data_IF_931690553039
#
_entry.id   IF_931690553039
#
_cell.length_a   1.000
_cell.length_b   1.000
_cell.length_c   1.000
_cell.angle_alpha   90.00
_cell.angle_beta   90.00
_cell.angle_gamma   90.00
#
_symmetry.space_group_name_H-M   'P 1'
#
loop_
_entity.id
_entity.type
_entity.pdbx_description
1 polymer ?
#
# COMPACT_ATOMS: atom_id res chain seq x y z
N UNK A 1 26.06 -30.96 4.28
CA UNK A 1 26.42 -29.87 3.28
C UNK A 1 26.49 -29.87 1.80
N UNK A 2 25.38 -28.78 1.62
CA UNK A 2 25.06 -28.55 0.37
C UNK A 2 25.72 -27.99 -0.29
N UNK A 3 26.41 -27.43 -1.13
CA UNK A 3 27.52 -26.84 -2.10
C UNK A 3 26.44 -25.49 -2.32
N UNK A 4 26.78 -24.31 -1.91
CA UNK A 4 26.19 -23.08 -2.45
C UNK A 4 26.65 -22.41 -3.45
N UNK A 5 26.37 -22.32 -4.58
CA UNK A 5 26.81 -21.49 -5.44
C UNK A 5 27.09 -20.06 -5.60
N UNK A 6 28.04 -19.18 -5.36
CA UNK A 6 27.46 -17.55 -4.66
C UNK A 6 26.80 -16.72 -6.47
N UNK A 7 26.68 -17.19 -7.38
CA UNK A 7 26.07 -16.23 -8.31
C UNK A 7 24.76 -17.45 -8.68
N UNK A 8 24.22 -17.88 -7.35
CA UNK A 8 22.64 -18.49 -7.99
C UNK A 8 22.29 -18.45 -6.06
N UNK A 9 21.08 -17.25 -6.04
CA UNK A 9 20.56 -17.46 -4.70
C UNK A 9 19.80 -18.65 -4.82
N UNK A 10 20.03 -19.18 -3.67
CA UNK A 10 18.49 -20.29 -3.43
C UNK A 10 17.30 -19.82 -2.65
N UNK A 11 16.70 -19.32 -3.42
CA UNK A 11 15.60 -19.20 -2.32
C UNK A 11 14.54 -20.18 -1.29
N UNK A 12 14.15 -20.12 -0.31
CA UNK A 12 13.87 -20.77 0.82
C UNK A 12 12.51 -21.32 0.30
N UNK A 13 12.24 -22.51 0.29
CA UNK A 13 11.17 -23.43 -0.32
C UNK A 13 9.78 -23.06 0.40
N UNK A 14 8.22 -22.54 -0.29
CA UNK A 14 7.55 -22.36 -0.14
C UNK A 14 6.93 -22.97 1.25
N UNK A 15 7.28 -24.41 1.47
CA UNK A 15 6.96 -25.02 2.25
C UNK A 15 7.41 -24.56 4.08
N UNK A 16 9.10 -24.15 4.00
CA UNK A 16 9.74 -23.23 5.32
C UNK A 16 8.74 -22.07 5.42
N UNK A 17 8.24 -21.06 4.83
CA UNK A 17 7.99 -19.70 5.63
C UNK A 17 7.07 -19.89 6.23
N UNK A 18 5.83 -21.27 6.85
CA UNK A 18 5.54 -21.59 8.22
C UNK A 18 6.27 -21.94 9.60
N UNK A 19 7.82 -21.35 9.21
CA UNK A 19 8.55 -21.98 10.49
C UNK A 19 9.08 -20.35 10.49
N UNK A 20 8.89 -19.15 10.00
CA UNK A 20 9.32 -18.06 10.41
C UNK A 20 8.75 -17.42 11.97
N UNK A 21 8.92 -17.04 12.91
CA UNK A 21 8.41 -16.95 14.28
C UNK A 21 7.99 -15.52 14.16
N UNK A 22 6.69 -15.90 14.76
CA UNK A 22 5.56 -14.77 14.66
C UNK A 22 5.22 -14.83 16.05
N UNK A 23 5.28 -13.68 16.68
CA UNK A 23 5.21 -13.50 18.12
C UNK A 23 3.47 -13.38 18.25
N UNK A 24 2.85 -14.09 19.64
CA UNK A 24 1.97 -14.68 20.18
C UNK A 24 0.62 -14.02 19.70
N UNK A 25 1.08 -12.46 20.37
CA UNK A 25 -0.11 -11.29 20.28
C UNK A 25 0.12 -11.14 18.94
N UNK A 26 0.87 -11.33 17.66
CA UNK A 26 0.52 -11.22 16.48
C UNK A 26 0.02 -12.38 15.88
N UNK A 27 -0.02 -13.23 16.13
CA UNK A 27 -0.70 -14.58 15.53
C UNK A 27 -2.67 -14.27 15.21
N UNK A 28 -2.91 -15.34 14.00
CA UNK A 28 -4.32 -14.87 13.72
C UNK A 28 -4.84 -15.95 15.18
N UNK A 29 -6.02 -15.88 15.06
CA UNK A 29 -7.31 -16.20 16.20
C UNK A 29 -7.79 -17.52 15.27
N UNK A 30 -7.99 -18.54 16.30
CA UNK A 30 -8.30 -19.84 15.50
C UNK A 30 -9.28 -19.88 14.31
N UNK A 31 -10.50 -18.72 14.35
CA UNK A 31 -11.24 -18.01 13.25
C UNK A 31 -10.50 -17.72 12.29
N UNK A 32 -9.86 -16.62 12.70
CA UNK A 32 -9.12 -16.59 11.40
C UNK A 32 -7.97 -16.95 10.78
N UNK A 33 -6.97 -17.59 11.38
CA UNK A 33 -6.76 -19.09 11.10
C UNK A 33 -7.43 -20.30 10.18
N UNK A 34 -8.22 -20.50 10.28
CA UNK A 34 -9.52 -21.34 9.45
C UNK A 34 -9.79 -20.68 8.19
N UNK A 35 -10.11 -19.68 8.84
CA UNK A 35 -10.26 -18.45 7.36
C UNK A 35 -9.03 -18.47 6.43
N UNK A 36 -8.41 -18.25 6.64
CA UNK A 36 -7.02 -18.30 5.98
C UNK A 36 -6.01 -19.46 5.60
N UNK A 37 -6.23 -20.59 6.28
CA UNK A 37 -5.53 -21.70 5.71
C UNK A 37 -6.60 -22.55 4.93
N UNK A 38 -7.61 -22.51 5.27
CA UNK A 38 -8.79 -23.16 4.47
C UNK A 38 -8.93 -22.64 2.62
N UNK A 39 -8.32 -21.80 2.61
CA UNK A 39 -8.34 -20.99 1.47
C UNK A 39 -7.28 -20.44 0.61
N UNK A 40 -5.90 -20.42 1.65
CA UNK A 40 -4.52 -19.73 1.07
C UNK A 40 -4.49 -21.40 0.06
N UNK A 41 -4.27 -22.88 1.06
CA UNK A 41 -4.31 -23.63 0.42
C UNK A 41 -4.69 -23.96 -1.55
N UNK A 42 -5.01 -22.70 -1.77
CA UNK A 42 -6.01 -22.74 -2.49
C UNK A 42 -5.05 -21.95 -3.78
N UNK A 43 -4.51 -20.96 -3.51
CA UNK A 43 -3.99 -19.57 -4.11
C UNK A 43 -2.21 -19.47 -4.37
N UNK A 44 -1.16 -20.56 -3.95
CA UNK A 44 0.14 -20.56 -4.38
C UNK A 44 0.64 -20.50 -5.41
N UNK A 45 0.96 -20.19 -5.92
CA UNK A 45 2.63 -20.26 -7.02
C UNK A 45 2.61 -19.69 -8.23
N UNK A 46 2.38 -18.75 -8.60
CA UNK A 46 2.80 -18.12 -9.93
C UNK A 46 2.88 -16.45 -10.25
N UNK A 47 3.46 -15.45 -9.73
CA UNK A 47 3.63 -14.09 -9.69
C UNK A 47 4.78 -14.02 -9.57
N UNK A 48 5.84 -13.69 -10.89
CA UNK A 48 6.94 -12.70 -10.56
C UNK A 48 7.09 -12.81 -12.09
N UNK A 49 6.88 -11.75 -13.04
CA UNK A 49 8.02 -11.20 -13.55
C UNK A 49 7.42 -9.67 -14.24
N UNK A 50 8.00 -8.00 -13.59
CA UNK A 50 7.68 -6.98 -14.50
C UNK A 50 9.11 -6.59 -14.75
N UNK A 51 8.63 -5.71 -16.19
CA UNK A 51 9.37 -4.52 -16.88
C UNK A 51 8.84 -4.38 -18.08
N UNK A 52 7.56 -3.02 -17.50
CA UNK A 52 7.62 -2.08 -18.75
C UNK A 52 7.29 -0.68 -18.41
N UNK A 53 7.89 0.40 -18.81
CA UNK A 53 7.69 1.87 -17.91
C UNK A 53 7.08 2.52 -18.66
N UNK A 54 5.73 3.51 -18.75
CA UNK A 54 5.18 4.41 -19.23
C UNK A 54 5.25 5.58 -18.17
N UNK A 55 5.38 5.91 -19.25
CA UNK A 55 5.16 8.10 -18.74
C UNK A 55 3.88 8.47 -19.57
N UNK A 56 3.32 9.03 -18.27
CA UNK A 56 2.25 10.04 -18.62
C UNK A 56 2.52 11.48 -18.95
N UNK A 57 2.28 12.13 -20.29
CA UNK A 57 2.55 13.41 -20.82
C UNK A 57 0.93 13.92 -20.20
N UNK A 58 0.95 15.05 -19.14
CA UNK A 58 -0.67 15.82 -19.22
C UNK A 58 -0.05 16.54 -19.68
N UNK A 59 -0.85 17.30 -20.68
CA UNK A 59 -0.86 18.99 -21.42
C UNK A 59 -2.37 19.38 -21.04
N UNK A 60 -2.61 20.44 -20.60
CA UNK A 60 -4.08 20.78 -20.02
C UNK A 60 -4.56 21.56 -21.58
N UNK A 61 -4.85 20.52 -22.25
CA UNK A 61 -6.15 20.17 -22.80
C UNK A 61 -6.43 19.26 -23.86
N UNK A 62 -7.56 18.48 -23.57
CA UNK A 62 -8.75 18.08 -23.97
C UNK A 62 -8.31 16.32 -24.56
N UNK A 63 -7.40 16.10 -25.08
CA UNK A 63 -7.07 14.63 -25.49
C UNK A 63 -5.71 13.97 -24.57
N UNK A 64 -6.89 13.15 -24.03
CA UNK A 64 -5.66 11.99 -23.54
C UNK A 64 -5.65 10.67 -24.56
N UNK A 65 -4.23 10.50 -24.16
CA UNK A 65 -3.69 9.99 -24.98
C UNK A 65 -2.87 8.53 -23.92
N UNK A 66 -2.26 7.22 -24.25
CA UNK A 66 -1.61 6.41 -23.86
C UNK A 66 -0.30 5.91 -24.73
N UNK A 67 0.53 6.40 -23.90
CA UNK A 67 2.31 5.92 -25.02
C UNK A 67 2.32 4.59 -24.17
N UNK A 68 2.30 3.46 -25.10
CA UNK A 68 3.31 2.31 -25.00
C UNK A 68 4.60 1.96 -25.45
N UNK A 69 5.43 2.09 -24.14
CA UNK A 69 7.15 2.10 -24.66
C UNK A 69 7.30 0.65 -24.85
N UNK A 70 8.38 0.32 -25.56
CA UNK A 70 8.83 -1.42 -25.55
C UNK A 70 10.33 -0.86 -25.16
N UNK A 71 11.43 -2.02 -25.27
CA UNK A 71 12.77 -1.63 -24.65
C UNK A 71 13.38 -1.30 -26.25
N UNK A 72 14.64 -0.52 -26.53
CA UNK A 72 15.12 -1.10 -28.08
C UNK A 72 15.40 -2.30 -28.06
N UNK A 73 15.25 -3.08 -29.37
CA UNK A 73 16.15 -4.40 -29.64
C UNK A 73 17.19 -4.22 -29.36
N UNK A 74 17.99 -3.36 -29.72
CA UNK A 74 19.50 -3.45 -29.90
C UNK A 74 19.93 -2.85 -28.60
N UNK A 75 18.72 -2.98 -27.17
CA UNK A 75 19.81 -2.66 -26.05
C UNK A 75 19.50 -1.32 -25.53
N UNK A 76 19.38 -1.19 -24.15
CA UNK A 76 18.87 -0.21 -23.64
C UNK A 76 19.61 1.12 -23.79
N UNK A 77 20.56 1.18 -24.32
CA UNK A 77 21.68 2.22 -24.60
C UNK A 77 20.76 2.99 -25.81
N UNK A 78 19.82 2.66 -26.72
CA UNK A 78 19.17 3.14 -27.73
C UNK A 78 17.20 3.84 -26.99
N UNK A 79 17.38 3.92 -25.96
CA UNK A 79 16.29 4.23 -24.98
C UNK A 79 14.89 2.94 -25.70
N UNK A 80 13.79 3.41 -25.67
CA UNK A 80 12.71 2.94 -25.86
C UNK A 80 12.10 2.84 -27.49
N UNK A 81 11.50 2.42 -27.90
CA UNK A 81 10.32 2.60 -29.06
C UNK A 81 9.39 2.76 -28.36
N UNK A 82 8.73 3.54 -28.64
CA UNK A 82 7.14 4.34 -28.47
C UNK A 82 5.73 4.52 -29.51
N UNK A 83 4.71 4.13 -28.86
CA UNK A 83 3.78 4.06 -30.11
C UNK A 83 2.79 4.65 -29.09
N UNK A 84 2.06 5.86 -29.92
CA UNK A 84 0.64 6.80 -28.87
C UNK A 84 -0.57 6.31 -29.20
N UNK A 85 -1.07 6.15 -28.57
CA UNK A 85 -2.03 5.37 -28.81
C UNK A 85 -3.40 6.28 -28.47
N UNK A 86 -4.70 7.16 -29.18
CA UNK A 86 -5.76 8.13 -28.71
C UNK A 86 -7.21 7.31 -28.52
N UNK A 87 -8.11 7.92 -28.16
CA UNK A 87 -9.52 7.16 -28.24
C UNK A 87 -10.35 7.16 -29.22
N UNK A 88 -10.49 6.07 -29.54
CA UNK A 88 -11.22 5.81 -30.98
C UNK A 88 -12.78 4.87 -30.21
N UNK A 89 -14.00 4.95 -30.41
CA UNK A 89 -15.00 5.04 -30.78
C UNK A 89 -15.64 3.80 -31.49
N UNK A 90 -14.88 3.71 -32.47
CA UNK A 90 -15.82 2.61 -33.85
C UNK A 90 -14.88 1.90 -34.44
N UNK A 91 -14.76 0.86 -34.83
CA UNK A 91 -13.89 -0.31 -36.01
C UNK A 91 -12.48 -0.56 -35.03
N UNK A 92 -11.09 -1.43 -35.66
CA UNK A 92 -10.19 -1.68 -35.35
C UNK A 92 -9.85 -0.96 -34.11
N UNK A 93 -10.00 0.78 -34.44
CA UNK A 93 -9.05 1.02 -33.53
C UNK A 93 -9.67 1.65 -32.18
N UNK A 94 -11.10 1.63 -31.85
CA UNK A 94 -11.70 1.06 -30.74
C UNK A 94 -11.38 -0.46 -30.06
N UNK A 95 -10.85 -1.14 -30.46
CA UNK A 95 -10.43 -2.40 -30.01
C UNK A 95 -9.11 -2.05 -29.52
N UNK A 96 -8.54 -1.26 -30.82
CA UNK A 96 -6.67 -0.80 -30.39
C UNK A 96 -6.63 -0.12 -28.82
N UNK A 97 -7.74 1.17 -28.93
CA UNK A 97 -7.93 1.86 -27.83
C UNK A 97 -8.03 1.33 -26.61
N UNK A 98 -8.87 0.17 -26.54
CA UNK A 98 -9.15 -1.00 -25.48
C UNK A 98 -7.90 -1.87 -25.06
N UNK A 99 -7.59 -2.29 -26.17
CA UNK A 99 -6.25 -2.94 -25.74
C UNK A 99 -5.15 -2.09 -24.87
N UNK A 100 -5.17 -1.06 -25.23
CA UNK A 100 -3.89 -0.14 -24.86
C UNK A 100 -4.41 0.39 -23.80
N UNK A 101 -5.83 0.64 -23.01
CA UNK A 101 -6.19 1.03 -21.64
C UNK A 101 -5.84 -0.21 -20.96
N UNK A 102 -6.26 -1.17 -21.30
CA UNK A 102 -5.74 -2.78 -20.44
C UNK A 102 -3.85 -2.83 -20.48
N UNK A 103 -3.36 -2.67 -21.21
CA UNK A 103 -1.85 -2.51 -20.80
C UNK A 103 -1.79 -1.51 -19.52
N UNK A 104 -2.37 -0.34 -19.64
CA UNK A 104 -2.01 0.62 -18.48
C UNK A 104 -2.39 -0.30 -17.66
N UNK A 105 -3.51 -0.51 -17.18
CA UNK A 105 -4.71 -1.39 -16.20
C UNK A 105 -3.73 -3.12 -15.73
N UNK A 106 -2.46 -3.67 -16.59
CA UNK A 106 -1.59 -4.71 -16.46
C UNK A 106 -0.51 -3.58 -15.33
N UNK A 107 0.05 -2.49 -16.61
CA UNK A 107 1.63 -1.50 -14.93
C UNK A 107 0.63 -1.34 -13.55
N UNK A 108 -0.52 -0.82 -13.45
CA UNK A 108 -1.25 -0.03 -12.39
C UNK A 108 -1.66 -1.27 -11.64
N UNK A 109 -2.09 -1.98 -11.83
CA UNK A 109 -2.04 -3.90 -11.19
C UNK A 109 -0.43 -4.29 -10.61
N UNK A 110 0.26 -4.22 -11.51
CA UNK A 110 1.65 -4.51 -10.43
C UNK A 110 2.20 -3.60 -9.68
N UNK A 111 1.80 -2.07 -9.66
CA UNK A 111 2.55 -1.51 -9.35
C UNK A 111 1.51 -1.61 -7.95
N UNK A 112 0.50 -1.28 -8.06
CA UNK A 112 -0.83 -1.02 -6.92
C UNK A 112 -0.46 -2.46 -5.78
N UNK A 113 -0.45 -3.60 -6.37
CA UNK A 113 -0.25 -4.55 -5.84
C UNK A 113 1.45 -4.81 -4.97
N UNK A 114 2.30 -4.61 -5.65
CA UNK A 114 3.79 -4.79 -4.92
C UNK A 114 4.37 -3.48 -4.63
N UNK A 115 4.15 -2.23 -4.92
CA UNK A 115 4.84 -1.08 -4.03
C UNK A 115 3.37 -0.21 -3.28
N UNK A 116 2.03 -0.07 -4.02
CA UNK A 116 1.27 0.91 -3.16
C UNK A 116 0.95 0.10 -2.00
N UNK A 117 0.60 -1.26 -2.37
CA UNK A 117 0.17 -2.13 -1.26
C UNK A 117 0.71 -2.94 -0.32
N UNK A 118 2.34 -3.89 -1.18
CA UNK A 118 2.83 -4.55 -0.28
C UNK A 118 3.86 -3.62 0.11
N UNK A 119 4.78 -3.15 -0.23
CA UNK A 119 5.60 -1.91 0.08
C UNK A 119 5.30 -0.94 0.95
N UNK A 120 4.29 0.20 0.64
CA UNK A 120 4.61 1.17 1.17
C UNK A 120 3.32 1.07 2.26
N UNK A 121 2.41 -0.25 2.49
CA UNK A 121 2.07 -0.64 4.08
C UNK A 121 2.55 -1.49 4.70
N UNK A 122 2.48 -3.14 4.22
CA UNK A 122 2.96 -4.46 4.70
C UNK A 122 4.52 -4.19 5.15
N UNK A 123 5.51 -4.19 4.09
CA UNK A 123 6.70 -4.05 4.03
C UNK A 123 7.12 -3.21 5.14
N UNK A 124 6.59 -1.89 4.66
CA UNK A 124 6.75 -0.51 5.22
C UNK A 124 6.79 -0.48 6.98
N UNK A 125 5.32 -1.21 7.70
CA UNK A 125 5.13 -1.08 8.78
C UNK A 125 5.75 -2.18 9.46
N UNK A 126 6.28 -3.63 9.21
CA UNK A 126 6.44 -4.94 9.81
C UNK A 126 7.77 -4.11 10.57
N UNK A 127 8.83 -3.04 10.39
CA UNK A 127 9.77 -3.11 11.07
C UNK A 127 9.03 -2.26 12.10
N UNK A 128 8.27 -1.77 12.62
CA UNK A 128 7.81 -0.84 13.17
C UNK A 128 7.03 -1.83 14.39
N UNK A 129 6.73 -3.01 13.48
CA UNK A 129 5.87 -3.52 14.78
C UNK A 129 6.83 -4.25 15.34
N UNK A 130 8.17 -4.90 15.14
CA UNK A 130 9.31 -5.00 15.72
C UNK A 130 10.08 -4.64 16.79
N UNK A 131 10.51 -3.42 16.14
CA UNK A 131 11.14 -2.66 16.89
C UNK A 131 9.79 -1.88 18.14
N UNK A 132 8.85 -1.76 18.23
CA UNK A 132 7.99 -1.87 19.24
C UNK A 132 7.75 -2.65 20.20
N UNK A 133 8.06 -3.68 19.85
CA UNK A 133 7.58 -5.19 20.78
C UNK A 133 9.29 -5.24 21.62
N UNK A 134 10.21 -5.18 21.34
CA UNK A 134 11.57 -4.92 20.97
C UNK A 134 11.83 -4.03 22.40
N UNK A 135 11.79 -2.75 22.04
CA UNK A 135 12.05 -1.33 23.03
C UNK A 135 10.90 -0.75 23.76
N UNK A 136 9.88 -0.94 23.11
CA UNK A 136 8.65 -0.18 24.15
C UNK A 136 7.95 -1.55 25.20
N UNK A 137 8.10 -1.05 26.55
CA UNK A 137 7.55 -1.88 27.43
C UNK A 137 6.04 -1.89 26.90
N UNK A 138 5.16 -2.76 27.10
CA UNK A 138 3.60 -2.92 27.09
C UNK A 138 3.37 -1.86 27.99
N UNK A 139 3.95 -0.81 29.44
CA UNK A 139 3.48 0.16 30.32
C UNK A 139 3.70 0.97 29.40
N UNK A 140 4.37 1.44 28.43
CA UNK A 140 5.20 2.73 27.95
C UNK A 140 3.77 2.76 26.83
N UNK A 141 3.61 4.64 26.98
CA UNK A 141 2.06 5.27 26.62
C UNK A 141 2.76 5.10 24.97
N UNK A 142 3.48 5.31 23.83
CA UNK A 142 3.48 5.08 22.91
C UNK A 142 3.66 3.62 22.15
N UNK A 143 3.64 2.41 23.19
CA UNK A 143 3.64 1.05 23.02
C UNK A 143 1.88 1.12 22.62
N UNK A 144 1.57 1.62 23.84
CA UNK A 144 -0.07 1.52 23.94
C UNK A 144 -0.72 2.43 22.96
N UNK A 145 -0.79 3.46 22.37
CA UNK A 145 -0.95 4.18 21.55
C UNK A 145 -1.10 3.04 20.25
N UNK A 146 0.39 2.25 19.89
CA UNK A 146 0.29 2.14 18.27
C UNK A 146 0.11 0.33 18.47
N UNK A 147 0.38 0.11 19.42
CA UNK A 147 0.40 -1.75 19.14
C UNK A 147 -0.99 -1.84 18.71
N UNK A 148 -2.50 -1.56 18.95
CA UNK A 148 -3.66 -1.97 18.23
C UNK A 148 -3.72 -1.63 16.77
N UNK A 149 -2.63 -0.86 15.97
CA UNK A 149 -2.44 -1.03 14.73
C UNK A 149 -1.56 -1.84 13.99
N UNK A 150 -0.87 -2.46 15.16
CA UNK A 150 0.32 -3.85 14.14
C UNK A 150 -0.47 -5.05 14.35
N UNK A 151 -2.06 -5.12 14.50
CA UNK A 151 -2.49 -6.70 15.08
C UNK A 151 -2.52 -7.16 13.04
N UNK A 152 -1.86 -8.45 13.74
CA UNK A 152 -1.69 -9.67 12.31
C UNK A 152 -0.46 -8.73 11.27
N UNK A 153 -0.06 -8.15 11.12
CA UNK A 153 0.66 -7.70 9.97
C UNK A 153 1.97 -8.35 9.98
N UNK A 154 2.32 -9.14 11.30
CA UNK A 154 3.78 -10.13 10.77
C UNK A 154 2.91 -11.29 10.14
N UNK A 155 1.80 -11.84 10.59
CA UNK A 155 1.70 -13.26 10.25
C UNK A 155 1.21 -12.99 8.64
N UNK A 156 0.45 -11.98 7.82
CA UNK A 156 0.85 -11.17 6.67
C UNK A 156 1.77 -12.02 6.09
N UNK A 157 2.28 -10.60 6.39
CA UNK A 157 3.80 -10.55 6.27
C UNK A 157 4.54 -12.09 5.48
N UNK A 158 4.65 -12.73 6.59
CA UNK A 158 5.27 -14.27 6.76
C UNK A 158 4.94 -15.25 5.64
N UNK A 159 3.76 -14.69 5.11
CA UNK A 159 3.29 -15.59 4.31
C UNK A 159 3.02 -14.70 2.75
N UNK A 160 4.21 -13.67 2.64
CA UNK A 160 4.06 -13.17 1.19
C UNK A 160 5.80 -12.69 1.66
N UNK A 161 6.62 -12.82 0.23
CA UNK A 161 7.62 -12.71 -0.28
C UNK A 161 8.03 -11.38 -1.55
N UNK A 162 8.39 -10.67 -1.43
CA UNK A 162 8.60 -9.68 -2.33
C UNK A 162 9.93 -8.29 -1.94
N UNK A 163 10.96 -8.46 -2.62
CA UNK A 163 12.15 -7.07 -2.27
C UNK A 163 11.69 -6.21 -3.48
N UNK A 164 11.25 -5.21 -3.03
CA UNK A 164 10.60 -3.80 -3.40
C UNK A 164 11.30 -2.81 -3.13
N UNK A 165 12.38 -2.01 -2.46
CA UNK A 165 12.32 -0.95 -1.83
C UNK A 165 13.26 0.29 -2.17
N UNK A 166 13.90 0.50 -2.86
CA UNK A 166 14.88 1.54 -3.24
C UNK A 166 13.99 2.75 -2.88
N UNK A 167 13.06 2.92 -3.70
CA UNK A 167 12.81 4.08 -4.01
C UNK A 167 11.65 4.95 -2.77
N UNK A 168 11.26 4.33 -1.51
CA UNK A 168 10.71 4.36 -0.81
C UNK A 168 11.02 5.18 0.28
N UNK A 169 10.31 6.43 1.44
CA UNK A 169 10.71 7.46 1.88
C UNK A 169 9.54 7.81 2.54
N UNK A 170 10.48 7.62 3.80
CA UNK A 170 8.91 7.72 5.40
C UNK A 170 8.03 8.99 5.57
N UNK A 171 8.61 10.08 5.42
CA UNK A 171 7.98 11.36 5.45
C UNK A 171 7.20 11.61 4.51
N UNK A 172 7.42 10.89 3.01
CA UNK A 172 6.72 11.39 2.28
C UNK A 172 5.24 10.44 2.10
N UNK A 173 5.00 9.37 3.35
CA UNK A 173 4.11 8.29 3.35
C UNK A 173 2.61 8.92 4.04
N UNK A 174 2.93 10.40 4.35
CA UNK A 174 2.36 11.79 5.13
C UNK A 174 1.35 11.72 3.92
N UNK A 175 0.10 11.92 4.24
CA UNK A 175 -0.76 12.19 3.03
C UNK A 175 -0.84 13.58 2.37
N UNK A 176 -0.33 14.23 3.54
CA UNK A 176 -0.01 15.95 3.14
C UNK A 176 1.02 15.90 1.83
N UNK A 177 2.19 15.09 2.09
CA UNK A 177 3.10 15.48 1.20
C UNK A 177 3.09 14.47 -0.21
N UNK A 178 2.56 13.05 0.36
CA UNK A 178 2.28 12.42 -1.08
C UNK A 178 1.20 13.86 -2.03
N UNK A 179 -0.25 13.98 -1.26
CA UNK A 179 -0.72 14.85 -2.38
C UNK A 179 0.21 16.12 -2.74
N UNK A 180 1.01 16.70 -2.23
CA UNK A 180 1.80 17.80 -2.69
C UNK A 180 3.21 17.60 -4.05
N UNK A 181 3.51 16.21 -3.30
CA UNK A 181 4.08 15.29 -4.18
C UNK A 181 3.86 15.35 -5.96
N UNK A 182 2.86 14.27 -5.39
CA UNK A 182 2.53 14.13 -7.22
C UNK A 182 1.46 15.45 -7.90
N UNK A 183 1.34 16.33 -6.95
CA UNK A 183 1.51 17.67 -8.00
C UNK A 183 -0.24 17.23 -8.03
N UNK A 184 -1.33 16.79 -6.36
CA UNK A 184 -2.74 16.89 -6.92
C UNK A 184 -2.62 17.49 -5.86
N UNK A 185 -2.02 18.57 -4.62
CA UNK A 185 -2.39 19.60 -4.14
C UNK A 185 -1.42 20.63 -3.99
N UNK A 186 -1.39 22.11 -3.36
CA UNK A 186 -0.65 23.34 -3.24
C UNK A 186 -0.65 23.22 -1.43
N UNK A 187 0.18 23.66 -0.65
CA UNK A 187 0.23 24.26 0.41
C UNK A 187 -0.48 25.75 0.57
N UNK A 188 -1.82 25.46 1.32
CA UNK A 188 -2.53 27.11 1.17
C UNK A 188 -3.30 26.90 3.05
N UNK A 189 -2.65 27.59 3.55
CA UNK A 189 -3.16 28.24 5.45
C UNK A 189 -4.04 28.34 5.25
N UNK A 190 -4.88 28.97 4.36
CA UNK A 190 -6.08 29.38 4.30
C UNK A 190 -7.27 28.14 4.44
N UNK A 191 -6.94 27.09 3.39
CA UNK A 191 -8.00 25.87 3.17
C UNK A 191 -7.56 24.84 4.14
N UNK A 192 -8.96 24.14 4.08
CA UNK A 192 -8.73 23.44 5.18
C UNK A 192 -7.77 21.98 5.41
N UNK A 193 -7.34 22.14 6.12
CA UNK A 193 -6.16 20.83 6.66
C UNK A 193 -4.83 21.32 5.93
N UNK A 194 -4.65 22.76 5.52
CA UNK A 194 -3.82 23.29 5.45
C UNK A 194 -3.41 22.95 3.81
N UNK A 195 -4.19 22.54 2.77
CA UNK A 195 -4.18 22.30 1.69
C UNK A 195 -5.24 22.58 0.78
N UNK A 196 -4.69 23.03 -0.46
CA UNK A 196 -5.63 23.39 -1.64
C UNK A 196 -5.06 22.25 -2.83
N UNK A 197 -6.46 21.32 -2.81
CA UNK A 197 -6.70 20.23 -3.97
C UNK A 197 -6.85 21.07 -5.46
N UNK A 198 -5.76 20.23 -6.68
CA UNK A 198 -5.87 21.21 -7.78
C UNK A 198 -7.44 19.78 -8.35
N UNK A 199 -7.16 18.55 -7.83
CA UNK A 199 -8.83 18.41 -8.43
C UNK A 199 -9.72 18.57 -6.98
N UNK A 200 -10.37 19.22 -6.98
CA UNK A 200 -11.49 19.47 -6.29
C UNK A 200 -12.07 18.06 -5.86
N UNK A 201 -12.88 17.24 -6.80
CA UNK A 201 -13.79 16.46 -6.41
C UNK A 201 -12.45 14.93 -6.63
N UNK A 202 -11.36 15.05 -5.84
CA UNK A 202 -10.85 13.69 -5.54
C UNK A 202 -10.59 13.12 -4.00
N UNK A 203 -12.20 12.01 -4.63
CA UNK A 203 -12.57 11.19 -3.54
C UNK A 203 -11.51 10.64 -2.35
N UNK A 204 -10.43 10.01 -2.73
CA UNK A 204 -9.78 9.51 -1.58
C UNK A 204 -8.68 10.85 -1.09
N UNK A 205 -8.12 11.48 -1.53
CA UNK A 205 -7.76 12.94 -1.22
C UNK A 205 -8.69 13.47 -0.22
N UNK A 206 -9.93 13.71 -0.29
CA UNK A 206 -11.07 14.54 0.37
C UNK A 206 -11.28 13.84 1.15
N UNK A 207 -11.59 12.22 1.47
CA UNK A 207 -12.24 11.37 2.46
C UNK A 207 -10.85 11.23 3.11
N UNK A 208 -9.21 11.25 2.56
CA UNK A 208 -8.32 10.77 3.38
C UNK A 208 -7.57 12.05 4.26
N UNK A 209 -8.14 13.07 3.88
CA UNK A 209 -7.82 14.81 4.37
C UNK A 209 -8.51 14.65 5.82
N UNK A 210 -9.89 14.04 5.98
CA UNK A 210 -10.93 13.98 6.73
C UNK A 210 -10.20 13.34 8.21
N UNK A 211 -9.84 12.21 7.52
CA UNK A 211 -9.26 10.91 8.54
C UNK A 211 -7.53 11.40 8.72
N UNK A 212 -7.00 11.81 8.41
CA UNK A 212 -5.93 12.24 8.42
C UNK A 212 -5.56 13.29 9.54
N UNK A 213 -6.33 14.24 9.20
CA UNK A 213 -6.81 15.38 10.43
C UNK A 213 -7.55 14.78 11.89
N UNK A 214 -7.88 13.78 11.55
CA UNK A 214 -9.04 13.11 13.07
C UNK A 214 -7.76 12.06 13.49
N UNK A 215 -6.78 11.23 12.89
CA UNK A 215 -5.81 10.93 13.40
C UNK A 215 -4.82 11.54 13.83
N UNK A 216 -4.23 12.43 13.48
CA UNK A 216 -3.39 13.73 14.13
C UNK A 216 -3.86 14.67 15.03
N UNK A 217 -5.33 14.99 14.78
CA UNK A 217 -5.32 15.59 16.59
C UNK A 217 -5.54 14.64 17.76
N UNK A 218 -5.80 13.40 17.67
CA UNK A 218 -5.91 12.35 18.30
C UNK A 218 -4.63 11.86 18.74
N UNK A 219 -3.47 11.84 17.91
CA UNK A 219 -2.09 11.53 18.36
C UNK A 219 -1.37 12.79 19.02
N UNK A 220 -1.76 14.05 18.80
CA UNK A 220 -1.39 15.66 19.05
C UNK A 220 -1.92 15.56 20.62
N UNK A 221 -2.97 15.38 20.83
CA UNK A 221 -3.94 15.24 22.07
C UNK A 221 -3.20 14.11 23.25
N UNK A 222 -3.21 13.22 22.63
CA UNK A 222 -2.15 11.44 23.61
C UNK A 222 -0.71 12.17 23.60
N UNK A 223 0.00 12.32 22.76
CA UNK A 223 1.50 13.05 23.45
C UNK A 223 1.43 13.77 23.75
N UNK A 224 0.64 15.04 23.79
CA UNK A 224 0.90 16.01 24.69
C UNK A 224 0.22 16.13 26.18
N UNK A 225 -0.46 14.84 26.60
CA UNK A 225 -0.94 14.19 27.85
C UNK A 225 0.48 14.02 28.24
N UNK A 226 1.53 12.93 28.00
CA UNK A 226 2.42 12.07 27.86
C UNK A 226 3.88 13.03 28.35
N UNK A 227 3.94 13.65 27.22
CA UNK A 227 5.09 14.51 26.58
C UNK A 227 5.08 15.89 26.95
N UNK A 228 5.48 16.57 28.04
CA UNK A 228 4.76 17.69 28.45
C UNK A 228 6.04 18.84 27.35
N UNK A 229 7.21 18.48 27.48
CA UNK A 229 8.42 19.14 26.68
C UNK A 229 8.83 18.32 25.59
N UNK A 230 9.90 19.00 24.96
CA UNK A 230 10.69 18.06 24.14
C UNK A 230 11.89 17.12 24.77
N UNK A 231 12.18 17.96 26.12
CA UNK A 231 13.17 17.32 26.99
C UNK A 231 12.74 16.13 27.49
N UNK A 232 11.21 15.94 28.03
CA UNK A 232 10.59 14.26 28.28
C UNK A 232 10.93 13.95 27.56
N UNK A 233 11.15 13.46 25.51
CA UNK A 233 11.43 12.94 24.90
C UNK A 233 12.26 12.69 24.34
N UNK A 234 13.51 13.22 24.85
CA UNK A 234 15.20 13.12 24.53
C UNK A 234 15.58 12.46 25.67
N UNK A 235 15.02 12.51 26.98
CA UNK A 235 15.36 11.58 27.96
C UNK A 235 14.76 10.46 28.31
N UNK A 236 13.62 10.35 27.18
CA UNK A 236 12.71 8.57 27.23
C UNK A 236 13.59 7.69 26.49
N UNK A 237 14.47 6.68 27.48
CA UNK A 237 15.30 5.62 26.83
C UNK A 237 14.67 4.82 26.28
N UNK A 238 13.53 4.03 26.60
CA UNK A 238 13.24 3.43 25.55
C UNK A 238 12.45 3.83 24.22
N UNK A 239 12.05 5.20 24.36
CA UNK A 239 11.73 5.63 22.85
C UNK A 239 12.50 6.13 22.28
N UNK A 240 14.05 6.61 22.46
CA UNK A 240 15.03 6.80 21.82
C UNK A 240 15.92 5.58 21.34
N UNK A 241 15.68 4.23 22.25
CA UNK A 241 16.42 3.29 21.42
C UNK A 241 15.29 2.24 20.56
N UNK A 242 13.83 2.32 20.67
CA UNK A 242 12.34 2.19 19.95
C UNK A 242 13.26 3.05 18.08
N UNK A 243 13.24 4.18 18.41
CA UNK A 243 13.60 5.09 17.28
C UNK A 243 15.10 4.57 16.70
N UNK A 244 16.17 4.53 17.08
CA UNK A 244 17.30 3.95 16.77
C UNK A 244 17.51 2.64 15.99
N UNK A 245 16.70 1.52 17.01
CA UNK A 245 16.42 0.43 16.50
C UNK A 245 15.60 0.55 14.72
N UNK A 246 14.58 0.84 14.60
CA UNK A 246 13.72 1.12 13.43
C UNK A 246 14.38 1.67 13.10
N UNK A 247 15.35 2.60 12.80
CA UNK A 247 16.13 3.28 11.87
C UNK A 247 17.28 2.55 11.42
N UNK A 248 18.01 2.09 11.97
CA UNK A 248 19.52 1.55 12.09
C UNK A 248 19.18 0.06 11.39
N UNK A 249 18.15 -0.49 12.10
CA UNK A 249 18.23 -2.41 12.12
C UNK A 249 17.16 -2.53 11.03
N UNK A 250 15.72 -1.72 11.60
CA UNK A 250 14.29 -2.11 10.75
C UNK A 250 14.38 -1.58 9.15
N UNK A 251 14.92 0.01 8.99
CA UNK A 251 15.07 0.49 7.90
C UNK A 251 16.60 0.67 7.85
N UNK A 252 17.08 -0.03 7.72
CA UNK A 252 19.06 0.17 8.02
C UNK A 252 19.64 0.20 6.18
N UNK A 253 18.96 -0.05 5.79
CA UNK A 253 19.43 0.25 4.31
C UNK A 253 19.24 1.73 3.85
N UNK A 254 18.49 2.42 4.58
CA UNK A 254 18.28 3.39 4.71
C UNK A 254 18.31 4.68 5.53
N UNK A 255 19.11 4.15 6.78
CA UNK A 255 19.32 4.98 8.06
C UNK A 255 19.74 5.73 7.39
N UNK A 256 20.72 6.42 6.73
CA UNK A 256 21.90 7.30 6.35
C UNK A 256 20.67 8.45 5.90
N UNK A 257 20.08 8.49 5.42
CA UNK A 257 19.02 9.23 5.05
C UNK A 257 18.14 10.08 5.88
N UNK A 258 18.72 11.92 5.00
CA UNK A 258 18.45 13.09 5.67
C UNK A 258 17.34 13.46 6.22
N UNK A 259 15.99 12.35 5.82
CA UNK A 259 14.77 12.91 5.75
C UNK A 259 14.47 11.83 7.43
N UNK A 260 15.00 11.08 8.06
CA UNK A 260 14.43 10.74 9.14
C UNK A 260 14.26 11.89 9.95
N UNK A 261 13.32 11.88 11.03
CA UNK A 261 13.12 12.41 11.69
C UNK A 261 14.44 11.95 12.93
N UNK A 262 14.68 13.35 13.87
CA UNK A 262 15.87 13.18 14.80
C UNK A 262 15.29 12.26 16.15
N UNK A 263 14.04 12.63 16.24
CA UNK A 263 12.97 11.99 17.72
C UNK A 263 13.45 12.98 18.82
N UNK A 264 13.71 14.27 18.31
CA UNK A 264 14.48 14.95 19.83
C UNK A 264 13.27 15.67 20.39
N UNK A 265 12.30 16.17 19.68
CA UNK A 265 11.00 16.98 19.69
C UNK A 265 9.80 16.00 19.78
N UNK A 266 8.69 16.69 20.29
CA UNK A 266 7.58 16.39 20.63
C UNK A 266 6.58 16.26 19.00
N UNK A 267 7.03 17.89 18.65
CA UNK A 267 6.46 17.42 17.08
C UNK A 267 6.94 16.08 15.89
N UNK A 268 8.01 16.07 16.01
CA UNK A 268 8.45 14.56 15.51
C UNK A 268 7.65 13.37 16.22
N UNK A 269 7.71 13.34 17.14
CA UNK A 269 6.78 12.42 17.96
C UNK A 269 5.64 11.95 17.06
N UNK A 270 5.04 12.97 17.36
CA UNK A 270 3.28 13.11 16.89
C UNK A 270 3.43 12.92 15.45
N UNK A 271 4.20 13.42 14.61
CA UNK A 271 4.35 13.28 12.76
C UNK A 271 4.78 11.96 13.03
N UNK A 272 5.65 11.19 13.42
CA UNK A 272 5.68 9.43 13.37
C UNK A 272 4.88 8.77 13.61
N UNK A 273 4.00 9.19 14.79
CA UNK A 273 2.96 8.49 15.05
C UNK A 273 2.11 8.55 14.10
N UNK A 274 1.79 9.87 14.06
CA UNK A 274 0.43 10.19 13.12
C UNK A 274 0.39 9.12 11.34
N UNK A 275 2.08 8.95 11.16
CA UNK A 275 2.51 8.76 9.84
C UNK A 275 2.28 6.97 9.99
N UNK A 276 2.41 6.27 10.83
CA UNK A 276 2.71 5.09 11.47
C UNK A 276 1.11 4.84 10.89
N UNK A 277 0.29 5.61 12.36
CA UNK A 277 -1.01 4.70 11.95
C UNK A 277 -2.04 5.21 11.24
N UNK A 278 -1.21 6.03 10.01
CA UNK A 278 -2.07 6.82 8.79
C UNK A 278 -1.96 5.01 7.99
N UNK A 279 -0.42 4.98 7.78
CA UNK A 279 0.10 3.54 7.16
C UNK A 279 -0.84 2.63 7.04
N UNK A 280 -0.82 1.66 8.57
CA UNK A 280 -1.59 1.07 9.16
C UNK A 280 -2.84 0.83 9.37
N UNK A 281 -3.69 2.11 8.70
CA UNK A 281 -5.25 2.01 9.26
C UNK A 281 -5.62 2.57 7.53
N UNK A 282 -5.76 3.85 7.43
CA UNK A 282 -6.67 4.15 6.33
C UNK A 282 -6.28 4.10 5.14
N UNK A 283 -4.72 4.36 5.10
CA UNK A 283 -3.71 4.28 3.74
C UNK A 283 -4.08 2.47 3.29
N UNK A 284 -3.64 1.53 4.26
CA UNK A 284 -3.81 0.23 4.32
C UNK A 284 -5.38 0.00 3.44
N UNK A 285 -6.60 0.44 4.47
CA UNK A 285 -7.35 -0.11 4.08
C UNK A 285 -8.40 0.62 2.63
N UNK A 286 -7.91 1.84 2.14
CA UNK A 286 -7.61 2.32 0.76
C UNK A 286 -7.73 1.70 -0.49
N UNK A 287 -6.34 0.73 -0.53
CA UNK A 287 -5.95 0.50 -1.09
C UNK A 287 -5.84 -1.33 -1.20
N UNK A 288 -6.55 -1.75 0.01
CA UNK A 288 -6.87 -3.45 0.26
C UNK A 288 -7.87 -3.47 -0.32
N UNK A 289 -9.64 -2.91 0.62
CA UNK A 289 -10.82 -3.49 0.34
C UNK A 289 -11.15 -3.29 -0.98
N UNK A 290 -10.59 -2.35 -2.05
CA UNK A 290 -11.18 -2.13 -2.93
C UNK A 290 -10.48 -3.31 -4.23
N UNK A 291 -9.91 -4.02 -3.55
CA UNK A 291 -9.16 -5.46 -4.70
C UNK A 291 -10.23 -5.84 -5.25
N UNK A 292 -10.76 -6.56 -4.62
CA UNK A 292 -12.59 -7.39 -5.21
C UNK A 292 -13.51 -6.73 -5.65
N UNK A 293 -13.61 -5.59 -5.45
CA UNK A 293 -14.72 -4.61 -5.83
C UNK A 293 -14.48 -4.10 -7.15
N UNK A 294 -12.86 -4.22 -7.57
CA UNK A 294 -12.49 -3.28 -8.62
C UNK A 294 -12.47 -4.51 -9.98
N UNK A 295 -11.21 -5.36 -9.25
CA UNK A 295 -10.41 -6.53 -9.73
C UNK A 295 -11.07 -7.98 -9.77
N UNK A 296 -12.42 -7.76 -9.47
CA UNK A 296 -13.31 -9.01 -9.42
C UNK A 296 -13.77 -9.42 -10.97
N UNK A 297 -14.07 -8.17 -11.35
CA UNK A 297 -14.07 -8.46 -13.16
C UNK A 297 -12.81 -8.02 -13.78
N UNK A 298 -12.16 -9.41 -14.04
CA UNK A 298 -10.39 -9.26 -14.52
C UNK A 298 -10.26 -8.36 -16.27
N UNK A 299 -11.09 -8.35 -16.99
CA UNK A 299 -10.60 -7.25 -17.50
C UNK A 299 -10.59 -5.99 -17.22
N UNK A 300 -11.34 -5.62 -16.20
CA UNK A 300 -11.35 -4.01 -15.86
C UNK A 300 -9.82 -4.08 -15.02
N UNK A 301 -8.84 -5.16 -14.26
CA UNK A 301 -7.87 -4.99 -13.90
C UNK A 301 -6.96 -6.61 -14.24
N UNK A 302 -6.52 -6.91 -15.25
CA UNK A 302 -5.43 -7.32 -15.87
C UNK A 302 -4.24 -8.11 -14.87
N UNK A 303 -3.85 -9.10 -14.18
CA UNK A 303 -3.03 -9.14 -13.44
C UNK A 303 -1.33 -9.43 -14.38
N UNK A 304 -1.52 -9.41 -15.66
CA UNK A 304 -0.66 -9.63 -17.03
C UNK A 304 -0.96 -9.53 -18.37
N UNK A 305 -0.55 -9.24 -19.44
CA UNK A 305 -0.18 -9.54 -20.50
C UNK A 305 0.46 -10.59 -21.28
N UNK A 306 0.20 -11.39 -21.84
CA UNK A 306 0.62 -12.23 -22.61
C UNK A 306 1.33 -12.39 -24.35
N UNK A 307 0.46 -10.91 -24.40
CA UNK A 307 1.35 -10.49 -25.78
C UNK A 307 1.68 -9.23 -26.21
N UNK A 308 2.25 -8.90 -27.14
CA UNK A 308 2.10 -6.83 -27.08
C UNK A 308 1.30 -7.03 -28.15
N UNK A 309 1.09 -5.28 -28.46
CA UNK A 309 0.14 -4.37 -29.39
C UNK A 309 -0.37 -5.75 -30.72
N UNK A 310 -1.23 -6.12 -31.60
CA UNK A 310 -1.06 -6.32 -32.57
C UNK A 310 -0.48 -5.82 -33.90
N UNK A 311 0.43 -5.84 -34.35
CA UNK A 311 0.66 -5.43 -35.96
C UNK A 311 -0.48 -5.46 -36.66
N UNK A 312 -0.42 -3.64 -38.23
CA UNK A 312 -1.08 -3.87 -38.94
C UNK A 312 -0.66 -4.53 -39.76
N UNK A 313 -1.87 -5.73 -40.68
CA UNK A 313 -1.50 -6.89 -41.45
C UNK A 313 -1.09 -8.14 -40.54
N UNK A 314 -1.12 -8.32 -39.67
CA UNK A 314 -1.23 -9.57 -38.73
C UNK A 314 -1.87 -10.39 -38.94
N UNK A 315 -1.74 -11.59 -38.01
CA UNK A 315 -2.70 -12.80 -38.08
C UNK A 315 -3.91 -12.10 -36.60
N UNK A 316 -2.96 -12.10 -35.52
CA UNK A 316 -3.54 -10.99 -34.39
C UNK A 316 -4.27 -9.53 -34.58
N UNK A 317 -4.28 -9.24 -35.31
CA UNK A 317 -4.33 -7.47 -35.84
C UNK A 317 -6.23 -8.45 -36.71
N UNK A 318 -5.96 -9.15 -38.13
CA UNK A 318 -7.34 -9.54 -38.39
C UNK A 318 -8.35 -10.13 -37.21
N UNK A 319 -7.54 -11.00 -36.54
CA UNK A 319 -8.33 -11.62 -34.47
C UNK A 319 -9.24 -10.11 -34.26
N UNK A 320 -8.23 -9.57 -34.12
CA UNK A 320 -8.72 -8.08 -33.26
C UNK A 320 -10.19 -7.67 -33.85
N UNK A 321 -9.82 -7.01 -35.11
CA UNK A 321 -10.83 -6.80 -36.24
C UNK A 321 -12.26 -7.73 -36.31
N UNK A 322 -12.24 -9.21 -35.84
CA UNK A 322 -13.18 -10.10 -36.57
C UNK A 322 -13.86 -10.45 -35.35
N UNK A 323 -12.99 -10.81 -34.58
CA UNK A 323 -13.12 -11.24 -32.98
C UNK A 323 -12.51 -10.46 -31.40
N UNK A 324 -12.83 -9.18 -31.69
CA UNK A 324 -12.44 -8.45 -30.52
C UNK A 324 -12.04 -9.16 -29.28
N UNK A 325 -13.19 -9.72 -28.64
CA UNK A 325 -13.68 -9.88 -27.57
C UNK A 325 -12.24 -11.28 -27.19
N UNK A 326 -12.28 -12.28 -28.02
CA UNK A 326 -11.43 -13.55 -28.61
C UNK A 326 -10.13 -12.74 -28.16
N UNK A 327 -9.35 -11.77 -28.83
CA UNK A 327 -7.96 -11.03 -29.76
C UNK A 327 -7.75 -10.47 -27.60
N UNK A 328 -8.97 -9.78 -27.32
CA UNK A 328 -9.03 -9.60 -25.80
C UNK A 328 -8.38 -10.25 -24.37
N UNK A 329 -9.03 -11.38 -24.90
CA UNK A 329 -8.90 -12.60 -23.85
C UNK A 329 -7.61 -13.30 -23.93
N UNK A 330 -7.09 -13.17 -25.24
CA UNK A 330 -5.70 -14.17 -25.69
C UNK A 330 -4.74 -13.25 -24.82
N UNK A 331 -5.07 -11.94 -25.21
CA UNK A 331 -3.83 -11.19 -24.82
C UNK A 331 -3.44 -10.32 -23.47
N UNK A 332 -4.57 -10.77 -22.70
CA UNK A 332 -4.27 -10.39 -21.27
C UNK A 332 -4.25 -11.66 -20.48
N UNK A 333 -4.74 -11.82 -19.09
CA UNK A 333 -4.47 -12.70 -17.78
C UNK A 333 -5.49 -13.94 -18.31
N UNK A 334 -4.83 -15.32 -18.68
CA UNK A 334 -5.44 -16.38 -18.69
C UNK A 334 -6.74 -16.78 -17.60
N UNK A 335 -7.65 -18.01 -18.55
CA UNK A 335 -8.68 -18.09 -17.47
C UNK A 335 -8.67 -18.88 -16.19
N UNK A 336 -7.29 -19.97 -15.92
CA UNK A 336 -7.29 -20.05 -14.64
C UNK A 336 -6.80 -18.88 -13.54
N UNK A 337 -5.57 -18.51 -14.57
CA UNK A 337 -5.23 -17.53 -13.16
C UNK A 337 -5.85 -16.55 -13.56
N UNK A 338 -6.83 -16.10 -13.76
CA UNK A 338 -8.02 -14.75 -13.79
C UNK A 338 -8.64 -15.91 -11.96
N UNK A 339 -9.13 -17.24 -12.60
CA UNK A 339 -10.07 -16.99 -11.33
C UNK A 339 -9.12 -17.58 -9.72
N UNK A 340 -7.79 -17.75 -9.94
CA UNK A 340 -7.19 -17.98 -9.07
C UNK A 340 -6.99 -16.31 -8.24
N UNK A 341 -6.55 -15.28 -9.18
CA UNK A 341 -6.51 -14.07 -8.63
C UNK A 341 -7.92 -13.29 -8.20
N UNK A 342 -8.96 -14.03 -8.66
CA UNK A 342 -9.95 -13.16 -8.34
C UNK A 342 -10.06 -13.73 -6.98
N UNK A 343 -10.08 -14.70 -7.16
CA UNK A 343 -10.46 -15.98 -5.58
C UNK A 343 -9.16 -15.14 -4.18
N UNK A 344 -7.73 -14.96 -4.87
CA UNK A 344 -7.35 -14.67 -3.97
C UNK A 344 -8.14 -12.99 -3.65
N UNK A 345 -8.14 -12.17 -4.46
CA UNK A 345 -8.35 -10.45 -3.81
C UNK A 345 -9.80 -10.75 -3.25
N UNK A 346 -10.49 -11.99 -3.24
CA UNK A 346 -12.13 -11.68 -2.60
C UNK A 346 -11.64 -12.46 -1.19
N UNK A 347 -10.98 -13.45 -1.01
CA UNK A 347 -10.51 -13.22 0.52
C UNK A 347 -9.55 -11.68 1.55
N UNK A 348 -8.70 -11.57 0.52
CA UNK A 348 -8.03 -9.84 0.86
C UNK A 348 -8.83 -8.70 0.74
N UNK A 349 -9.94 -9.02 0.36
CA UNK A 349 -10.69 -7.74 0.27
C UNK A 349 -11.96 -8.17 1.43
N UNK A 350 -12.16 -9.01 2.62
CA UNK A 350 -13.28 -8.92 3.20
C UNK A 350 -12.28 -8.84 4.31
N UNK A 351 -13.44 -8.21 5.28
CA UNK A 351 -13.25 -7.93 7.00
C UNK A 351 -13.56 -9.02 7.45
N UNK A 352 -12.91 -9.46 8.37
CA UNK A 352 -13.41 -10.61 9.30
C UNK A 352 -14.44 -10.18 10.42
N UNK A 353 -15.04 -10.86 11.14
CA UNK A 353 -15.78 -10.95 12.26
C UNK A 353 -15.55 -9.92 13.14
N UNK A 354 -14.14 -10.75 13.25
CA UNK A 354 -13.43 -10.39 14.84
C UNK A 354 -12.55 -9.06 14.01
N UNK A 355 -12.73 -8.34 13.60
CA UNK A 355 -12.01 -7.19 13.26
C UNK A 355 -12.25 -5.73 14.05
N UNK A 356 -11.44 -5.35 14.42
CA UNK A 356 -11.04 -4.10 15.29
C UNK A 356 -10.74 -2.80 14.33
N UNK A 357 -12.27 -2.05 13.50
CA UNK A 357 -11.86 -0.62 13.09
C UNK A 357 -11.15 0.20 13.90
N UNK A 358 -10.63 1.79 13.18
CA UNK A 358 -9.67 2.46 12.94
C UNK A 358 -10.98 3.37 14.33
N UNK A 359 -10.09 3.75 15.55
CA UNK A 359 -11.58 4.17 16.80
C UNK A 359 -11.37 3.12 17.42
N UNK A 360 -11.89 2.22 17.47
CA UNK A 360 -11.72 1.11 18.29
C UNK A 360 -10.84 0.15 18.92
N UNK A 361 -10.81 -0.48 20.30
CA UNK A 361 -9.66 -1.42 21.10
C UNK A 361 -10.54 -2.79 21.36
N UNK A 362 -9.94 -3.60 21.61
CA UNK A 362 -10.34 -4.90 21.79
C UNK A 362 -10.92 -4.77 23.52
N UNK A 363 -10.02 -4.20 24.20
CA UNK A 363 -10.03 -3.74 25.58
C UNK A 363 -10.88 -2.27 25.80
N UNK A 364 -11.82 -2.17 26.69
CA UNK A 364 -12.30 -0.51 26.99
C UNK A 364 -10.92 -0.10 28.41
N UNK A 365 -10.70 -1.00 29.31
CA UNK A 365 -9.39 -0.56 30.15
C UNK A 365 -7.68 -1.22 30.01
N UNK A 366 -7.60 -0.37 28.36
CA UNK A 366 -6.09 -0.61 27.91
C UNK A 366 -5.40 0.23 28.74
N UNK A 367 -5.90 1.23 29.48
CA UNK A 367 -5.08 2.65 30.32
C UNK A 367 -6.24 2.44 31.52
N UNK A 368 -5.36 3.02 32.97
CA UNK A 368 -6.03 3.58 34.09
C UNK A 368 -6.03 5.32 33.88
N UNK A 369 -5.23 5.81 32.94
CA UNK A 369 -5.70 7.34 32.54
C UNK A 369 -6.76 7.67 32.10
N UNK A 370 -7.45 8.17 32.54
CA UNK A 370 -8.98 8.94 32.48
C UNK A 370 -9.02 9.76 31.31
N UNK A 371 -7.68 10.57 30.97
CA UNK A 371 -8.01 11.38 29.62
C UNK A 371 -7.64 10.86 28.44
N UNK A 372 -6.45 9.67 28.49
CA UNK A 372 -6.44 9.32 27.42
C UNK A 372 -7.44 8.08 26.61
N UNK A 373 -8.53 7.65 28.15
CA UNK A 373 -9.42 6.99 28.20
C UNK A 373 -10.75 7.54 27.07
N UNK A 374 -10.93 8.66 27.57
CA UNK A 374 -11.95 9.40 27.28
C UNK A 374 -12.26 10.01 26.12
N UNK A 375 -11.43 10.60 25.83
CA UNK A 375 -11.12 11.57 24.33
C UNK A 375 -10.98 10.59 22.40
N UNK A 376 -10.32 9.90 22.71
CA UNK A 376 -9.85 8.82 21.39
C UNK A 376 -10.87 8.70 20.35
N UNK A 377 -12.44 7.84 21.07
CA UNK A 377 -13.43 7.39 20.59
C UNK A 377 -14.41 8.90 19.72
N UNK A 378 -14.34 9.78 20.81
CA UNK A 378 -15.74 10.66 20.29
C UNK A 378 -14.92 11.46 19.30
N UNK A 379 -14.11 12.11 19.03
CA UNK A 379 -13.42 12.64 17.31
C UNK A 379 -13.87 12.10 16.39
N UNK A 380 -12.86 10.76 16.30
CA UNK A 380 -12.98 9.96 15.55
C UNK A 380 -14.34 9.44 14.87
N UNK A 381 -15.44 9.20 15.59
CA UNK A 381 -16.37 8.82 15.50
C UNK A 381 -17.48 9.99 14.99
N UNK A 382 -16.79 11.23 15.14
CA UNK A 382 -17.75 12.54 14.93
C UNK A 382 -17.32 12.29 13.28
N UNK A 383 -16.17 12.24 12.88
CA UNK A 383 -15.75 12.57 11.60
C UNK A 383 -16.30 11.11 10.30
N UNK A 384 -16.49 10.45 11.35
CA UNK A 384 -16.99 8.49 10.56
C UNK A 384 -18.78 9.11 10.48
N UNK A 385 -19.19 9.80 11.35
CA UNK A 385 -20.44 10.13 11.48
C UNK A 385 -20.88 11.25 10.05
N UNK A 386 -19.91 12.10 10.03
CA UNK A 386 -19.86 12.95 8.58
C UNK A 386 -19.75 12.07 7.19
N UNK A 387 -18.88 10.86 7.50
CA UNK A 387 -18.87 10.20 6.29
C UNK A 387 -19.37 9.48 5.65
N UNK A 388 -20.27 9.19 6.27
CA UNK A 388 -21.70 7.96 6.30
C UNK A 388 -22.81 8.79 5.97
N UNK A 389 -22.47 10.01 5.66
CA UNK A 389 -23.90 10.98 5.16
C UNK A 389 -23.74 11.13 4.13
N UNK A 390 -22.81 11.21 3.32
CA UNK A 390 -22.14 11.51 2.10
C UNK A 390 -23.31 10.77 0.77
#
# INVERSE_FOLDING_TARGET
MISTDPKIETRLNPLLSINIYVPRDERFGHLKMSDFVAYALKAIAQFLKPELETAFSSTPNDHLAIELSLPHPDGNQFGAISKVYTPAEEGVQSCIWQLAKAYVAVIDSGYHQLISHWLHTHAAIEPFVIATNRQLSVLHPIYKLLHPHFRDTMNVNALALTVLYKNWVFPEQALPADLIKRGMAVEDVNSPHGLRLLIEDYPYAVDGLEIWSAIKTWVEDYCSFYYKTDDMVQNDSELQSWWKELREEGHGDKKDEPWWPKMQTREELIETCTITIWIASALHAAINFGQYPYGGYPPNRPAMSRQFMPEEGSTDYKELKTHPDKAFLKTFTSQLESVLGISLVEILSRHSSDEIYLGQRDSLDWTSDKTPLAKPLKDLERSWKKLRIG
#
